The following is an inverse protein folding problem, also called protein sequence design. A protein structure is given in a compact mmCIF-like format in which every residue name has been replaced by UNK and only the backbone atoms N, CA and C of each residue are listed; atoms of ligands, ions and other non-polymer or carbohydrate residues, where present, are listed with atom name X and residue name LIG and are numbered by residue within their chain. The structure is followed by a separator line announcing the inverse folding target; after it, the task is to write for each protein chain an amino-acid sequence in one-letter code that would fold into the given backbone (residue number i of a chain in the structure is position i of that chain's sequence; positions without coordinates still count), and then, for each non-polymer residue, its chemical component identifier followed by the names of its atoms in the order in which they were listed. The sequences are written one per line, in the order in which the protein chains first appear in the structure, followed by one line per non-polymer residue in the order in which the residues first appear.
data_IF_314109240943
#
_entry.id   IF_314109240943
#
_cell.length_a   1.000
_cell.length_b   1.000
_cell.length_c   1.000
_cell.angle_alpha   90.00
_cell.angle_beta   90.00
_cell.angle_gamma   90.00
#
_symmetry.space_group_name_H-M   'P 1'
#
loop_
_entity.id
_entity.type
_entity.pdbx_description
1 polymer ?
#
# COMPACT_ATOMS: atom_id res chain seq x y z
N UNK A 1 -15.31 1.08 -6.52
CA UNK A 1 -14.26 0.27 -5.37
C UNK A 1 -14.67 -0.74 -4.73
N UNK A 2 -13.72 -1.98 -4.39
CA UNK A 2 -14.22 -3.25 -3.97
C UNK A 2 -14.48 -3.49 -2.61
N UNK A 3 -15.02 -4.26 -2.26
CA UNK A 3 -15.06 -4.06 -0.42
C UNK A 3 -13.96 -5.03 -0.11
N UNK A 4 -13.64 -5.00 1.13
CA UNK A 4 -13.10 -5.86 2.15
C UNK A 4 -13.19 -7.07 1.82
N UNK A 5 -14.45 -7.37 1.74
CA UNK A 5 -14.16 -9.13 1.44
C UNK A 5 -14.41 -9.27 0.28
N UNK A 6 -14.72 -8.44 -0.84
CA UNK A 6 -14.41 -8.73 -2.32
C UNK A 6 -12.55 -8.77 -2.33
N UNK A 7 -11.99 -7.67 -1.54
CA UNK A 7 -10.26 -7.50 -1.37
C UNK A 7 -10.13 -9.23 -0.99
N UNK A 8 -10.38 -9.48 0.48
CA UNK A 8 -10.20 -10.86 0.30
C UNK A 8 -10.32 -12.01 -0.21
N UNK A 9 -11.10 -12.21 -0.70
CA UNK A 9 -11.68 -13.18 -1.84
C UNK A 9 -11.24 -13.04 -3.34
N UNK A 10 -10.38 -12.23 -3.77
CA UNK A 10 -9.41 -11.40 -4.18
C UNK A 10 -8.20 -11.82 -4.58
N UNK A 11 -7.53 -11.97 -3.35
CA UNK A 11 -6.04 -12.44 -2.56
C UNK A 11 -6.09 -13.89 -2.27
N UNK A 12 -7.40 -14.51 -1.83
CA UNK A 12 -7.20 -16.20 -1.84
C UNK A 12 -7.40 -16.46 -2.60
N UNK A 13 -7.71 -16.16 -4.25
CA UNK A 13 -8.07 -16.96 -5.52
C UNK A 13 -6.98 -16.59 -6.31
N UNK A 14 -6.25 -15.33 -5.78
CA UNK A 14 -4.72 -15.27 -6.63
C UNK A 14 -3.67 -16.10 -5.97
N UNK A 15 -3.97 -16.43 -4.73
CA UNK A 15 -2.75 -17.36 -3.52
C UNK A 15 -2.74 -18.26 -4.49
N UNK A 16 -1.46 -19.11 -4.62
CA UNK A 16 -0.92 -20.26 -4.91
C UNK A 16 -0.83 -20.33 -6.38
N UNK A 17 -1.27 -19.25 -7.15
CA UNK A 17 -1.21 -19.47 -9.08
C UNK A 17 0.13 -19.09 -9.50
N UNK A 18 0.14 -19.25 -10.39
CA UNK A 18 1.63 -18.36 -11.44
C UNK A 18 1.03 -17.01 -11.34
N UNK A 19 2.40 -16.81 -11.52
CA UNK A 19 2.23 -14.60 -11.44
C UNK A 19 1.80 -13.79 -12.57
N UNK A 20 1.51 -14.65 -13.94
CA UNK A 20 0.42 -14.24 -14.50
C UNK A 20 -0.75 -14.31 -14.39
N UNK A 21 -1.20 -14.92 -13.50
CA UNK A 21 -2.62 -14.91 -12.76
C UNK A 21 -2.82 -13.68 -11.82
N UNK A 22 -1.29 -12.99 -11.29
CA UNK A 22 -1.63 -12.16 -10.20
C UNK A 22 -2.35 -11.02 -10.35
N UNK A 23 -2.37 -10.59 -12.31
CA UNK A 23 -2.87 -8.97 -13.06
C UNK A 23 -4.19 -8.72 -12.79
N UNK A 24 -4.75 -10.28 -12.24
CA UNK A 24 -6.05 -10.13 -11.60
C UNK A 24 -6.61 -9.38 -10.33
N UNK A 25 -5.11 -9.10 -9.80
CA UNK A 25 -5.73 -8.80 -8.02
C UNK A 25 -5.57 -6.82 -8.31
N UNK A 26 -5.69 -6.31 -9.82
CA UNK A 26 -5.26 -4.83 -10.22
C UNK A 26 -6.76 -4.28 -10.34
N UNK A 27 -6.50 -3.80 -8.86
CA UNK A 27 -8.20 -2.75 -8.54
C UNK A 27 -8.03 -2.03 -7.29
N UNK A 28 -9.05 -0.50 -7.03
CA UNK A 28 -8.79 -0.49 -5.98
C UNK A 28 -9.64 -0.68 -5.34
N UNK A 29 -9.62 -1.20 -3.56
CA UNK A 29 -10.18 -1.47 -2.58
C UNK A 29 -10.77 -0.60 -1.19
N UNK A 30 -11.81 -0.66 -0.81
CA UNK A 30 -12.32 0.62 0.24
C UNK A 30 -11.84 -0.74 1.31
N UNK A 31 -10.90 -0.07 2.22
CA UNK A 31 -10.57 -0.77 4.03
C UNK A 31 -11.12 0.52 4.82
N UNK A 32 -11.00 -0.40 5.88
CA UNK A 32 -11.28 0.75 7.16
C UNK A 32 -10.45 1.60 7.07
N UNK A 33 -10.74 2.81 7.14
CA UNK A 33 -10.36 3.95 7.07
C UNK A 33 -9.36 4.66 6.25
N UNK A 34 -9.07 3.61 5.05
CA UNK A 34 -8.00 4.26 4.18
C UNK A 34 -8.60 3.43 2.75
N UNK A 35 -8.18 3.83 1.31
CA UNK A 35 -8.47 3.00 0.03
C UNK A 35 -6.87 2.53 -0.04
N UNK A 36 -6.99 1.15 -0.69
CA UNK A 36 -5.97 0.54 -1.33
C UNK A 36 -5.90 0.26 -2.51
N UNK A 37 -5.20 1.12 -3.64
CA UNK A 37 -4.94 0.32 -5.20
C UNK A 37 -3.93 -0.57 -5.31
N UNK A 38 -3.87 -1.58 -6.13
CA UNK A 38 -2.87 -1.96 -6.85
C UNK A 38 -3.10 -1.23 -7.90
N UNK A 39 -2.10 -0.61 -8.29
CA UNK A 39 -1.63 0.09 -9.63
C UNK A 39 -0.87 -0.45 -10.70
N UNK A 40 -0.13 -1.26 -10.24
CA UNK A 40 0.91 -2.28 -11.27
C UNK A 40 0.88 -3.61 -11.00
N UNK A 41 0.89 -4.29 -10.83
CA UNK A 41 0.91 -5.82 -10.32
C UNK A 41 2.02 -6.81 -11.11
N UNK A 42 2.75 -6.71 -11.04
CA UNK A 42 4.01 -7.70 -11.10
C UNK A 42 3.49 -9.22 -11.74
N UNK A 43 4.02 -9.55 -12.75
CA UNK A 43 3.99 -10.24 -13.96
C UNK A 43 5.04 -11.57 -13.70
N UNK A 44 5.76 -11.67 -12.96
CA UNK A 44 7.05 -12.39 -12.43
C UNK A 44 7.49 -12.21 -10.77
N UNK A 45 8.68 -13.30 -10.62
CA UNK A 45 8.72 -13.18 -9.41
C UNK A 45 9.93 -11.82 -9.22
N UNK A 46 11.36 -11.64 -9.97
CA UNK A 46 11.93 -10.80 -9.40
C UNK A 46 11.48 -8.60 -9.85
N UNK A 47 10.32 -8.87 -10.25
CA UNK A 47 9.29 -7.24 -9.96
C UNK A 47 8.81 -6.98 -8.82
N UNK A 48 7.61 -6.00 -9.05
CA UNK A 48 7.30 -5.58 -7.58
C UNK A 48 5.92 -4.89 -8.40
N UNK A 49 4.95 -5.21 -7.18
CA UNK A 49 3.89 -4.57 -7.33
C UNK A 49 4.23 -3.55 -6.94
N UNK A 50 3.19 -2.19 -7.64
CA UNK A 50 3.26 -0.99 -7.25
C UNK A 50 1.67 -0.61 -6.46
N UNK A 51 1.53 -0.22 -5.50
CA UNK A 51 0.75 -0.26 -4.55
C UNK A 51 0.50 1.26 -4.26
N UNK A 52 -0.92 1.96 -4.20
CA UNK A 52 -0.94 3.59 -3.44
C UNK A 52 -2.01 3.16 -2.57
N UNK A 53 -1.50 3.53 -1.41
CA UNK A 53 -2.81 3.90 0.02
C UNK A 53 -3.01 5.61 0.46
N UNK A 54 -4.66 5.54 0.02
CA UNK A 54 -4.74 6.89 0.12
C UNK A 54 -5.58 7.07 1.69
N UNK A 55 -5.23 7.80 2.46
CA UNK A 55 -5.94 7.78 3.73
C UNK A 55 -6.44 9.23 3.68
N UNK A 56 -7.61 9.47 3.91
CA UNK A 56 -8.46 10.77 4.34
C UNK A 56 -8.07 11.77 4.99
N UNK A 57 -7.62 13.00 4.91
CA UNK A 57 -6.84 13.77 5.94
C UNK A 57 -7.61 13.94 7.11
N UNK A 58 -9.38 14.03 7.41
CA UNK A 58 -10.24 13.67 8.38
C UNK A 58 -9.79 12.86 9.27
N UNK A 59 -9.68 11.31 8.40
CA UNK A 59 -9.39 10.31 9.02
C UNK A 59 -7.57 10.30 9.90
N UNK A 60 -7.39 10.95 9.08
CA UNK A 60 -5.39 10.77 9.50
C UNK A 60 -5.28 12.03 10.77
N UNK A 61 -6.62 12.59 11.06
CA UNK A 61 -6.07 13.43 12.43
C UNK A 61 -4.90 14.31 12.31
N UNK A 62 -4.48 14.64 11.43
CA UNK A 62 -3.36 15.68 11.27
C UNK A 62 -4.00 16.75 11.78
N UNK A 63 -3.14 17.80 12.58
CA UNK A 63 -3.52 19.31 12.75
C UNK A 63 -3.65 19.86 12.13
N UNK A 64 -4.42 21.08 11.08
CA UNK A 64 -4.01 21.81 10.01
C UNK A 64 -2.83 22.83 10.21
N UNK A 65 -2.50 23.09 11.21
CA UNK A 65 -1.25 23.87 10.61
C UNK A 65 0.09 22.98 10.36
N UNK A 66 -0.13 21.58 10.82
CA UNK A 66 1.19 20.49 10.03
C UNK A 66 1.15 20.77 8.83
N UNK A 67 0.04 21.43 8.05
CA UNK A 67 0.71 21.39 6.36
C UNK A 67 0.11 22.53 5.66
N UNK A 68 -0.46 23.56 6.70
CA UNK A 68 -0.72 25.07 6.09
C UNK A 68 -0.22 25.40 5.24
N UNK A 69 1.07 26.17 5.18
CA UNK A 69 1.88 26.47 4.47
C UNK A 69 2.56 25.36 3.63
N UNK A 70 3.41 26.24 2.56
CA UNK A 70 3.98 25.34 1.34
C UNK A 70 5.22 24.81 2.05
N UNK A 71 5.79 25.42 3.03
CA UNK A 71 7.35 24.95 3.49
C UNK A 71 6.60 23.41 4.39
N UNK A 72 5.79 23.50 5.39
CA UNK A 72 5.22 22.71 6.32
C UNK A 72 4.73 21.66 5.24
N UNK A 73 3.65 22.09 4.39
CA UNK A 73 3.64 21.00 3.58
C UNK A 73 4.44 19.98 3.30
N UNK A 74 5.54 20.35 2.95
CA UNK A 74 6.85 19.82 2.59
C UNK A 74 7.22 18.70 3.14
N UNK A 75 7.96 19.25 4.40
CA UNK A 75 7.67 19.10 5.70
C UNK A 75 7.19 17.91 6.40
N UNK A 76 5.76 17.98 6.21
CA UNK A 76 4.97 17.13 6.22
C UNK A 76 5.12 15.71 5.60
N UNK A 77 5.02 16.06 4.20
CA UNK A 77 4.91 14.91 3.48
C UNK A 77 6.23 13.98 3.90
N UNK A 78 7.43 14.68 3.79
CA UNK A 78 8.79 14.01 3.92
C UNK A 78 8.53 13.25 5.34
N UNK A 79 8.47 13.85 6.08
CA UNK A 79 8.08 13.27 7.73
C UNK A 79 7.24 12.08 7.42
N UNK A 80 5.78 11.76 7.48
CA UNK A 80 5.45 10.84 6.79
C UNK A 80 5.86 9.67 6.04
N UNK A 81 6.58 9.41 4.70
CA UNK A 81 7.57 8.76 4.17
C UNK A 81 8.51 8.21 4.81
N UNK A 82 8.98 9.02 5.79
CA UNK A 82 10.27 8.56 6.95
C UNK A 82 9.79 7.84 8.04
N UNK A 83 8.41 7.87 8.88
CA UNK A 83 7.59 7.38 9.38
C UNK A 83 7.12 5.90 8.80
N UNK A 84 6.43 6.14 7.83
CA UNK A 84 5.99 4.96 7.08
C UNK A 84 7.16 3.96 6.71
N UNK A 85 8.50 4.32 6.42
CA UNK A 85 9.73 3.29 5.98
C UNK A 85 10.27 2.91 7.53
N UNK A 86 10.18 3.35 8.49
CA UNK A 86 10.73 3.08 10.02
C UNK A 86 9.43 1.79 10.26
N UNK A 87 7.78 2.07 9.97
CA UNK A 87 7.31 1.25 10.26
C UNK A 87 6.93 -0.31 9.59
N UNK A 88 7.46 0.01 8.21
CA UNK A 88 8.01 -0.79 7.26
C UNK A 88 8.87 -1.89 7.81
N UNK A 89 10.06 -1.36 7.99
CA UNK A 89 11.27 -2.32 8.78
C UNK A 89 11.23 -3.17 9.48
N UNK A 90 9.95 -2.59 10.64
CA UNK A 90 9.93 -3.18 11.89
C UNK A 90 8.84 -4.41 11.73
N UNK A 91 7.44 -3.90 11.26
CA UNK A 91 6.03 -4.70 11.06
C UNK A 91 6.33 -5.56 9.59
N UNK A 92 6.58 -5.41 8.45
CA UNK A 92 6.78 -5.98 7.04
C UNK A 92 8.01 -6.98 7.10
N UNK A 93 7.73 -8.33 8.39
CA UNK A 93 8.39 -9.38 8.07
C UNK A 93 7.17 -10.01 6.41
N UNK A 94 9.12 -9.88 5.38
CA UNK A 94 8.56 -11.16 4.48
C UNK A 94 9.12 -12.43 5.22
N UNK A 95 8.08 -13.57 5.00
CA UNK A 95 8.37 -14.97 4.95
C UNK A 95 8.76 -15.39 3.50
N UNK A 96 8.87 -15.06 2.56
CA UNK A 96 10.20 -14.94 1.37
C UNK A 96 11.19 -14.54 1.99
N UNK A 97 12.58 -15.58 1.88
CA UNK A 97 13.67 -15.14 2.24
C UNK A 97 14.22 -14.69 1.54
N UNK A 98 14.78 -13.39 1.57
CA UNK A 98 15.56 -12.40 0.61
C UNK A 98 16.42 -13.26 -0.40
N UNK A 99 16.04 -13.47 -1.56
CA UNK A 99 17.13 -14.13 -2.98
C UNK A 99 18.52 -13.28 -2.81
N UNK A 100 19.72 -13.77 -2.50
CA UNK A 100 20.92 -12.95 -2.29
C UNK A 100 20.91 -12.75 -3.79
N UNK A 101 20.94 -11.33 -4.19
CA UNK A 101 21.48 -11.19 -5.43
C UNK A 101 20.63 -11.36 -6.43
#
# INVERSE_FOLDING_TARGET
MASVEVFRKTLKNADGKPFAKYKGIQNTFALEGFELTFVEVQNDRSGHTHVRVRVPLKTAGFPEDAYGTPSRNVAFRDLIVRRLWESARTRARSPIPKTDG
#
